data_IF_535189741155
#
_entry.id   IF_535189741155
#
_cell.length_a   1.000
_cell.length_b   1.000
_cell.length_c   1.000
_cell.angle_alpha   90.00
_cell.angle_beta   90.00
_cell.angle_gamma   90.00
#
_symmetry.space_group_name_H-M   'P 1'
#
loop_
_entity.id
_entity.type
_entity.pdbx_description
1 polymer ?
#
# COMPACT_ATOMS: atom_id res chain seq x y z
N UNK A 1 76.57 73.44 40.90
CA UNK A 1 75.44 73.09 40.07
C UNK A 1 74.47 74.39 40.21
N UNK A 2 74.44 75.00 39.43
CA UNK A 2 73.61 76.48 39.11
C UNK A 2 71.98 75.85 39.75
N UNK A 3 71.05 76.53 40.43
CA UNK A 3 69.93 76.43 40.76
C UNK A 3 69.25 75.97 39.27
N UNK A 4 69.30 76.70 38.26
CA UNK A 4 68.88 76.69 36.85
C UNK A 4 68.89 74.86 36.59
N UNK A 5 70.03 74.81 36.45
CA UNK A 5 70.15 73.20 36.26
C UNK A 5 69.64 72.49 36.64
N UNK A 6 69.32 72.01 38.09
CA UNK A 6 68.94 71.81 38.83
C UNK A 6 67.08 71.57 38.58
N UNK A 7 66.83 72.51 38.42
CA UNK A 7 65.60 72.79 38.33
C UNK A 7 65.24 72.03 36.73
N UNK A 8 65.65 72.56 35.76
CA UNK A 8 66.23 71.40 34.46
C UNK A 8 65.93 70.24 34.35
N UNK A 9 67.12 69.62 35.17
CA UNK A 9 67.11 68.27 35.81
C UNK A 9 65.62 67.63 36.09
N UNK A 10 65.04 68.53 37.21
CA UNK A 10 63.63 67.76 37.72
C UNK A 10 62.66 67.63 37.13
N UNK A 11 62.75 68.62 35.75
CA UNK A 11 61.54 69.13 35.18
C UNK A 11 61.79 67.85 33.69
N UNK A 12 62.74 67.62 33.34
CA UNK A 12 63.06 66.55 32.38
C UNK A 12 62.75 65.24 33.13
N UNK A 13 62.71 64.85 34.39
CA UNK A 13 62.64 63.93 34.73
C UNK A 13 61.21 63.31 34.76
N UNK A 14 60.18 65.01 35.36
CA UNK A 14 59.26 64.85 35.61
C UNK A 14 58.41 64.44 34.28
N UNK A 15 58.68 65.14 32.95
CA UNK A 15 58.39 64.59 31.51
C UNK A 15 58.67 63.35 31.23
N UNK A 16 59.69 62.85 31.71
CA UNK A 16 60.43 61.23 31.36
C UNK A 16 59.34 60.65 32.26
N UNK A 17 58.96 60.84 33.33
CA UNK A 17 58.02 60.27 34.59
C UNK A 17 56.57 59.81 33.30
N UNK A 18 56.03 61.12 33.22
CA UNK A 18 54.94 60.85 32.20
C UNK A 18 54.79 60.44 30.88
N UNK A 19 55.73 60.41 30.25
CA UNK A 19 56.07 59.50 29.17
C UNK A 19 55.88 58.19 29.46
N UNK A 20 56.50 57.19 30.39
CA UNK A 20 56.69 56.24 31.10
C UNK A 20 55.17 55.08 31.35
N UNK A 21 54.54 56.41 31.93
CA UNK A 21 53.15 55.96 32.63
C UNK A 21 51.90 55.55 31.35
N UNK A 22 52.69 56.83 30.36
CA UNK A 22 51.38 56.86 29.15
C UNK A 22 52.24 55.70 28.40
N UNK A 23 52.89 54.69 28.48
CA UNK A 23 52.98 53.33 27.46
C UNK A 23 53.04 52.77 28.12
N UNK A 24 53.25 52.36 29.68
CA UNK A 24 52.72 51.71 30.69
C UNK A 24 51.33 51.20 30.56
N UNK A 25 50.23 52.48 30.26
CA UNK A 25 48.73 52.48 30.38
C UNK A 25 48.80 51.98 28.84
N UNK A 26 49.27 52.03 28.07
CA UNK A 26 49.12 51.54 26.43
C UNK A 26 49.72 49.96 26.46
N UNK A 27 50.84 49.72 26.98
CA UNK A 27 50.93 48.47 26.97
C UNK A 27 50.14 47.48 28.17
N UNK A 28 49.43 48.13 28.98
CA UNK A 28 48.34 47.45 29.78
C UNK A 28 47.13 47.26 28.72
N UNK A 29 46.49 48.31 28.30
CA UNK A 29 45.26 48.50 27.18
C UNK A 29 45.23 47.41 26.39
N UNK A 30 46.76 47.25 25.61
CA UNK A 30 47.08 46.44 24.30
C UNK A 30 47.15 44.60 25.07
N UNK A 31 47.44 44.64 25.80
CA UNK A 31 47.43 43.12 26.52
C UNK A 31 45.90 42.59 27.35
N UNK A 32 44.88 43.43 27.39
CA UNK A 32 43.57 43.34 27.57
C UNK A 32 42.83 43.31 26.77
N UNK A 33 43.18 44.01 25.28
CA UNK A 33 42.85 43.42 24.14
C UNK A 33 43.05 42.20 23.36
N UNK A 34 44.06 42.07 23.74
CA UNK A 34 44.53 40.58 23.44
C UNK A 34 44.22 39.07 23.76
N UNK A 35 44.10 39.52 25.40
CA UNK A 35 43.22 38.21 26.21
C UNK A 35 42.03 38.37 25.46
N UNK A 36 41.03 39.52 25.64
CA UNK A 36 39.89 39.71 24.82
C UNK A 36 39.71 39.12 23.37
N UNK A 37 40.72 39.12 22.49
CA UNK A 37 40.43 38.59 20.97
C UNK A 37 41.09 37.30 21.52
N UNK A 38 41.79 36.50 22.56
CA UNK A 38 42.30 35.22 22.30
C UNK A 38 40.90 34.44 22.68
N UNK A 39 40.24 35.07 23.45
CA UNK A 39 38.69 34.83 24.39
C UNK A 39 37.84 34.22 23.04
N UNK A 40 38.00 35.21 22.17
CA UNK A 40 36.85 35.40 21.46
C UNK A 40 37.33 34.37 20.09
N UNK A 41 38.44 34.19 19.78
CA UNK A 41 39.06 33.63 18.76
C UNK A 41 38.60 31.70 19.09
N UNK A 42 39.01 31.62 20.62
CA UNK A 42 38.75 30.72 21.29
C UNK A 42 37.22 29.59 21.33
N UNK A 43 36.19 30.93 21.33
CA UNK A 43 34.88 30.98 21.31
C UNK A 43 34.65 30.70 19.74
N UNK A 44 34.89 31.22 19.06
CA UNK A 44 35.13 30.78 17.99
C UNK A 44 35.29 29.75 16.80
N UNK A 45 36.17 29.05 17.61
CA UNK A 45 36.66 27.93 17.22
C UNK A 45 35.28 26.64 17.31
N UNK A 46 34.86 27.14 19.09
CA UNK A 46 33.87 25.70 19.21
C UNK A 46 32.67 26.11 18.29
N UNK A 47 32.46 26.98 17.94
CA UNK A 47 31.05 27.32 17.11
C UNK A 47 31.79 27.06 15.58
N UNK A 48 32.52 26.78 15.09
CA UNK A 48 33.02 26.25 13.93
C UNK A 48 32.89 24.88 14.04
N UNK A 49 33.15 24.16 14.62
CA UNK A 49 33.25 22.87 15.19
C UNK A 49 31.58 22.40 15.47
N UNK A 50 30.99 22.98 16.33
CA UNK A 50 29.60 22.71 16.17
C UNK A 50 28.61 22.95 15.05
N UNK A 51 28.80 24.37 14.50
CA UNK A 51 28.47 23.96 12.86
C UNK A 51 28.72 22.87 11.77
N UNK A 52 29.81 22.53 12.11
CA UNK A 52 30.12 21.23 11.12
C UNK A 52 29.71 20.11 11.85
N UNK A 53 29.43 19.92 12.82
CA UNK A 53 28.61 18.73 13.46
C UNK A 53 26.97 18.76 13.22
N UNK A 54 26.23 19.94 13.42
CA UNK A 54 24.92 20.44 12.68
C UNK A 54 24.60 19.96 11.20
N UNK A 55 25.88 20.44 10.46
CA UNK A 55 25.97 20.23 9.17
C UNK A 55 25.77 18.72 8.66
N UNK A 56 26.74 17.85 9.37
CA UNK A 56 26.76 16.29 9.60
C UNK A 56 25.23 16.07 10.10
N UNK A 57 24.68 16.31 10.99
CA UNK A 57 23.58 15.55 11.21
C UNK A 57 22.35 15.96 10.79
N UNK A 58 22.39 17.32 9.65
CA UNK A 58 21.92 17.44 8.91
C UNK A 58 20.99 16.46 7.84
N UNK A 59 22.57 16.58 7.04
CA UNK A 59 22.78 14.94 6.00
C UNK A 59 22.17 13.72 6.51
N UNK A 60 22.27 13.61 7.33
CA UNK A 60 21.94 12.43 7.97
C UNK A 60 20.70 12.22 8.24
N UNK A 61 20.01 13.03 8.68
CA UNK A 61 18.50 13.55 8.70
C UNK A 61 17.78 13.30 7.22
N UNK A 62 18.46 14.61 6.60
CA UNK A 62 18.10 14.33 4.83
C UNK A 62 18.13 13.03 4.35
N UNK A 63 18.90 12.01 4.75
CA UNK A 63 18.93 10.78 4.10
C UNK A 63 18.02 9.72 4.71
N UNK A 64 17.88 10.10 6.05
CA UNK A 64 16.72 9.50 6.94
C UNK A 64 15.44 9.96 6.29
N UNK A 65 15.08 11.00 5.85
CA UNK A 65 13.71 11.48 5.73
C UNK A 65 13.03 10.94 3.76
N UNK A 66 14.95 10.79 2.97
CA UNK A 66 14.39 9.91 2.11
C UNK A 66 14.13 8.84 2.24
N UNK A 67 14.93 7.86 2.63
CA UNK A 67 14.60 6.55 3.09
C UNK A 67 13.12 6.16 3.41
N UNK A 68 12.66 7.03 4.39
CA UNK A 68 11.61 7.09 5.27
C UNK A 68 10.48 7.13 3.99
N UNK A 69 10.50 7.95 3.31
CA UNK A 69 9.25 8.75 2.38
C UNK A 69 9.75 7.01 1.09
N UNK A 70 10.43 7.01 0.72
CA UNK A 70 10.72 5.53 -0.21
C UNK A 70 10.07 4.41 0.42
N UNK A 71 10.09 4.24 1.82
CA UNK A 71 9.30 2.96 2.20
C UNK A 71 7.89 3.19 2.31
N UNK A 72 7.45 4.90 2.39
CA UNK A 72 6.02 4.77 2.55
C UNK A 72 5.59 4.91 1.06
N UNK A 73 6.03 5.46 0.24
CA UNK A 73 5.45 4.93 -1.27
C UNK A 73 5.35 3.63 -2.06
N UNK A 74 6.66 2.56 -1.61
CA UNK A 74 6.72 1.52 -1.35
C UNK A 74 5.56 0.52 -0.75
N UNK A 75 4.92 1.27 0.44
CA UNK A 75 3.68 0.26 1.00
C UNK A 75 2.35 1.15 0.42
N UNK A 76 2.55 2.18 -0.14
CA UNK A 76 1.31 2.60 -0.92
C UNK A 76 1.34 1.90 -2.00
N UNK A 77 1.67 1.61 -2.76
CA UNK A 77 2.15 0.67 -3.89
C UNK A 77 1.40 -0.52 -3.38
N UNK A 78 2.06 -1.38 -2.50
CA UNK A 78 1.73 -2.59 -2.15
C UNK A 78 0.22 -2.50 -1.22
N UNK A 79 -0.38 -1.39 -1.10
CA UNK A 79 -1.76 -1.55 -0.31
C UNK A 79 -2.46 -1.06 -1.89
N UNK A 80 -2.24 -0.46 -2.79
CA UNK A 80 -3.23 -0.62 -3.66
C UNK A 80 -3.25 -1.67 -4.46
N UNK A 81 -2.08 -2.51 -4.75
CA UNK A 81 -2.08 -3.59 -5.41
C UNK A 81 -3.11 -5.05 -4.73
N UNK A 82 -2.70 -4.83 -3.06
CA UNK A 82 -3.79 -5.85 -2.08
C UNK A 82 -5.47 -5.36 -2.40
N UNK A 83 -5.63 -3.91 -2.39
CA UNK A 83 -6.72 -3.96 -2.46
C UNK A 83 -7.81 -3.75 -4.19
N UNK A 84 -6.57 -3.49 -5.25
CA UNK A 84 -7.22 -4.50 -6.48
C UNK A 84 -7.36 -6.01 -6.30
N UNK A 85 -6.65 -6.44 -5.75
CA UNK A 85 -6.98 -7.77 -5.46
C UNK A 85 -7.95 -8.23 -4.60
N UNK A 86 -8.57 -7.47 -3.76
CA UNK A 86 -9.43 -7.69 -3.01
C UNK A 86 -11.01 -7.53 -3.64
N UNK A 87 -10.99 -6.00 -4.75
CA UNK A 87 -12.17 -5.96 -5.54
C UNK A 87 -12.39 -7.18 -6.35
N UNK A 88 -11.13 -7.59 -7.32
CA UNK A 88 -11.51 -8.65 -8.15
C UNK A 88 -11.41 -10.36 -7.37
N UNK A 89 -11.29 -10.41 -6.14
CA UNK A 89 -11.80 -11.27 -5.18
C UNK A 89 -13.37 -11.14 -5.08
N UNK A 90 -13.67 -10.28 -4.45
CA UNK A 90 -15.16 -10.17 -3.77
C UNK A 90 -16.27 -10.32 -5.41
N UNK A 91 -15.48 -9.56 -6.57
CA UNK A 91 -16.38 -10.46 -7.73
C UNK A 91 -16.43 -11.07 -7.81
N UNK A 92 -15.40 -11.68 -7.99
CA UNK A 92 -15.66 -13.73 -8.21
C UNK A 92 -16.49 -14.20 -7.08
N UNK A 93 -16.56 -13.96 -5.95
CA UNK A 93 -17.38 -14.15 -4.54
C UNK A 93 -18.84 -14.22 -4.99
N UNK A 94 -19.24 -12.92 -5.41
CA UNK A 94 -20.75 -12.46 -6.18
C UNK A 94 -21.03 -13.07 -7.12
N UNK A 95 -20.21 -12.88 -8.29
CA UNK A 95 -20.36 -14.44 -9.67
C UNK A 95 -21.05 -15.35 -8.96
N UNK A 96 -19.72 -16.05 -7.68
CA UNK A 96 -20.29 -18.07 -7.49
C UNK A 96 -21.58 -17.71 -6.22
N UNK A 97 -21.91 -16.58 -6.10
CA UNK A 97 -23.01 -16.69 -5.03
C UNK A 97 -23.91 -16.79 -5.69
N UNK A 98 -24.17 -15.69 -7.06
CA UNK A 98 -25.07 -15.63 -7.91
C UNK A 98 -25.72 -16.86 -8.68
N UNK A 99 -24.33 -17.60 -8.83
CA UNK A 99 -24.85 -18.89 -9.73
C UNK A 99 -25.07 -20.09 -8.53
N UNK A 100 -24.79 -19.74 -7.53
CA UNK A 100 -25.46 -20.90 -5.94
C UNK A 100 -27.00 -20.61 -6.33
N UNK A 101 -26.93 -19.75 -6.12
CA UNK A 101 -28.41 -18.88 -5.51
C UNK A 101 -29.40 -19.35 -7.03
N UNK A 102 -28.74 -18.96 -8.11
CA UNK A 102 -29.77 -19.86 -9.41
C UNK A 102 -29.55 -20.96 -9.49
N UNK A 103 -28.92 -22.07 -9.02
CA UNK A 103 -28.77 -23.44 -8.40
C UNK A 103 -29.58 -23.96 -8.19
N UNK A 104 -30.06 -23.04 -6.73
CA UNK A 104 -31.35 -23.48 -5.59
C UNK A 104 -32.04 -22.96 -6.20
N UNK A 105 -32.39 -21.92 -6.64
CA UNK A 105 -34.12 -21.98 -7.31
C UNK A 105 -34.56 -22.92 -8.54
N UNK A 106 -33.47 -22.94 -9.29
CA UNK A 106 -34.04 -24.01 -10.26
C UNK A 106 -34.06 -25.63 -9.69
N UNK A 107 -33.45 -25.86 -8.63
CA UNK A 107 -33.68 -27.08 -8.05
C UNK A 107 -34.81 -27.24 -7.19
N UNK A 108 -35.41 -25.68 -6.74
CA UNK A 108 -36.61 -25.88 -6.04
C UNK A 108 -37.90 -25.79 -6.86
N UNK A 109 -37.68 -25.12 -8.24
CA UNK A 109 -38.97 -25.15 -9.28
C UNK A 109 -38.67 -26.63 -10.38
N UNK A 110 -37.35 -27.19 -10.20
CA UNK A 110 -37.33 -28.90 -11.05
C UNK A 110 -37.61 -30.07 -10.40
N UNK A 111 -37.50 -29.85 -8.86
CA UNK A 111 -37.50 -30.99 -7.97
C UNK A 111 -36.43 -31.66 -8.79
N UNK A 112 -35.24 -31.26 -8.32
CA UNK A 112 -33.94 -32.00 -8.97
C UNK A 112 -32.88 -31.42 -8.37
N UNK A 113 -31.81 -32.30 -7.81
CA UNK A 113 -30.83 -32.34 -7.29
C UNK A 113 -29.32 -32.64 -7.82
N UNK A 114 -29.38 -31.81 -8.36
CA UNK A 114 -27.48 -31.71 -8.87
C UNK A 114 -26.35 -32.22 -8.41
N UNK A 115 -25.55 -32.94 -8.55
CA UNK A 115 -24.42 -33.07 -7.90
C UNK A 115 -23.49 -32.35 -8.64
N UNK A 116 -23.13 -30.99 -7.72
CA UNK A 116 -21.77 -29.64 -7.88
C UNK A 116 -20.47 -30.67 -7.78
N UNK A 117 -20.28 -31.66 -7.40
CA UNK A 117 -18.76 -32.20 -7.04
C UNK A 117 -18.42 -33.03 -8.19
N UNK A 118 -19.47 -33.54 -8.87
CA UNK A 118 -19.26 -34.06 -10.23
C UNK A 118 -18.14 -33.51 -11.32
N UNK A 119 -17.61 -34.67 -11.96
CA UNK A 119 -16.61 -33.76 -12.83
C UNK A 119 -16.68 -32.73 -13.34
N UNK A 120 -16.00 -31.81 -14.34
CA UNK A 120 -16.09 -30.62 -14.92
C UNK A 120 -17.09 -30.91 -16.56
N UNK A 121 -16.82 -31.94 -16.23
CA UNK A 121 -17.17 -32.68 -18.09
C UNK A 121 -18.75 -33.41 -18.02
N UNK A 122 -19.22 -33.45 -16.44
CA UNK A 122 -20.29 -34.26 -16.45
C UNK A 122 -21.17 -33.66 -15.69
N UNK A 123 -22.58 -33.76 -16.00
CA UNK A 123 -23.98 -33.24 -15.17
C UNK A 123 -24.36 -33.98 -14.63
N UNK A 124 -24.03 -34.79 -13.22
CA UNK A 124 -25.05 -35.73 -12.48
C UNK A 124 -26.20 -35.31 -11.62
N UNK A 125 -26.95 -36.42 -11.49
CA UNK A 125 -28.17 -35.33 -10.02
C UNK A 125 -29.27 -36.38 -10.25
N UNK A 126 -30.00 -36.28 -9.56
CA UNK A 126 -31.27 -37.28 -9.06
C UNK A 126 -32.19 -36.02 -9.45
N UNK A 127 -33.57 -36.74 -10.11
CA UNK A 127 -34.68 -35.99 -10.24
C UNK A 127 -36.13 -36.66 -10.09
N UNK A 128 -37.09 -36.21 -9.26
CA UNK A 128 -38.68 -36.39 -8.99
C UNK A 128 -39.27 -37.11 -10.08
N UNK A 129 -39.39 -38.55 -10.07
CA UNK A 129 -40.23 -38.20 -11.09
C UNK A 129 -41.92 -39.11 -10.33
N UNK A 130 -42.89 -38.61 -11.29
CA UNK A 130 -44.07 -38.78 -11.07
C UNK A 130 -44.65 -40.36 -11.68
N UNK A 131 -44.88 -41.32 -10.01
CA UNK A 131 -45.47 -42.60 -11.55
C UNK A 131 -46.42 -43.17 -10.86
N UNK A 132 -47.26 -44.58 -10.85
CA UNK A 132 -48.28 -44.49 -10.67
C UNK A 132 -48.68 -44.97 -9.05
N UNK A 133 -47.40 -45.51 -8.59
CA UNK A 133 -47.04 -45.83 -7.49
C UNK A 133 -47.06 -44.72 -6.21
N UNK A 134 -46.53 -43.73 -6.98
CA UNK A 134 -46.20 -42.77 -6.36
C UNK A 134 -44.99 -41.38 -6.92
N UNK A 135 -43.75 -40.62 -5.74
CA UNK A 135 -42.79 -39.89 -6.93
C UNK A 135 -41.67 -41.18 -6.20
N UNK A 136 -40.70 -41.21 -7.60
CA UNK A 136 -39.71 -41.95 -7.00
C UNK A 136 -38.20 -40.84 -7.75
N UNK A 137 -37.29 -41.47 -6.80
CA UNK A 137 -36.05 -40.65 -7.04
C UNK A 137 -35.32 -41.00 -8.72
N UNK A 138 -35.38 -40.39 -9.97
CA UNK A 138 -34.51 -41.28 -11.00
C UNK A 138 -33.15 -40.06 -11.01
N UNK A 139 -31.80 -41.19 -11.06
CA UNK A 139 -31.01 -40.99 -11.21
C UNK A 139 -30.63 -40.29 -12.61
N UNK A 140 -29.91 -39.56 -13.07
CA UNK A 140 -29.26 -39.51 -14.20
C UNK A 140 -27.68 -38.48 -14.17
N UNK A 141 -27.02 -38.73 -15.47
CA UNK A 141 -25.63 -38.26 -15.52
C UNK A 141 -25.49 -38.22 -16.90
N UNK A 142 -25.25 -37.29 -17.19
CA UNK A 142 -24.86 -36.93 -18.78
C UNK A 142 -23.16 -36.30 -19.06
N UNK A 143 -22.20 -36.79 -20.11
CA UNK A 143 -21.16 -36.27 -20.23
C UNK A 143 -21.13 -35.65 -21.09
N UNK A 144 -20.80 -34.15 -20.40
CA UNK A 144 -20.69 -33.31 -21.67
C UNK A 144 -19.52 -33.24 -22.78
N UNK A 145 -18.90 -33.87 -22.57
CA UNK A 145 -17.78 -34.04 -23.24
C UNK A 145 -17.58 -34.93 -24.32
N UNK A 146 -18.63 -36.34 -23.98
CA UNK A 146 -19.23 -37.57 -25.10
C UNK A 146 -20.16 -37.43 -25.54
N UNK A 147 -21.10 -36.59 -25.76
CA UNK A 147 -22.33 -36.55 -26.06
C UNK A 147 -22.57 -34.70 -27.07
N UNK A 148 -22.84 -34.80 -28.07
CA UNK A 148 -23.25 -33.52 -28.87
C UNK A 148 -24.38 -32.72 -28.20
N UNK A 149 -24.37 -31.25 -28.72
CA UNK A 149 -25.25 -30.52 -28.20
C UNK A 149 -26.99 -31.58 -28.53
N UNK A 150 -27.22 -31.87 -29.56
CA UNK A 150 -28.15 -32.58 -30.10
C UNK A 150 -28.57 -33.97 -28.94
N UNK A 151 -27.68 -34.71 -29.06
CA UNK A 151 -27.59 -35.85 -27.69
C UNK A 151 -28.03 -35.46 -26.53
N UNK A 152 -27.33 -34.31 -25.95
CA UNK A 152 -27.82 -33.84 -24.54
C UNK A 152 -29.23 -33.52 -24.85
N UNK A 153 -29.62 -32.72 -25.71
CA UNK A 153 -31.01 -32.46 -26.17
C UNK A 153 -31.98 -33.43 -25.93
N UNK A 154 -31.77 -34.82 -26.50
CA UNK A 154 -32.42 -35.89 -26.85
C UNK A 154 -32.27 -36.27 -25.51
N UNK A 155 -31.73 -36.53 -24.25
CA UNK A 155 -31.46 -37.11 -23.11
C UNK A 155 -32.60 -36.21 -22.22
N UNK A 156 -32.50 -35.12 -22.03
CA UNK A 156 -32.77 -34.00 -21.95
C UNK A 156 -34.42 -34.29 -21.59
N UNK A 157 -34.33 -34.25 -23.64
CA UNK A 157 -36.19 -34.36 -23.53
C UNK A 157 -36.54 -35.85 -23.16
N UNK A 158 -36.03 -36.53 -22.73
CA UNK A 158 -36.79 -37.68 -21.74
C UNK A 158 -36.59 -37.27 -20.61
N UNK A 159 -35.67 -36.84 -20.06
CA UNK A 159 -36.20 -36.32 -18.66
C UNK A 159 -37.31 -35.53 -18.19
N UNK A 160 -37.43 -34.86 -19.48
CA UNK A 160 -38.21 -33.94 -19.58
C UNK A 160 -39.33 -33.93 -19.74
N UNK A 161 -39.30 -35.26 -20.27
CA UNK A 161 -41.59 -35.53 -20.64
C UNK A 161 -41.76 -36.25 -19.74
N UNK A 162 -41.63 -36.45 -18.56
CA UNK A 162 -42.00 -36.55 -17.40
C UNK A 162 -42.34 -35.14 -16.52
N UNK A 163 -41.81 -34.47 -16.54
CA UNK A 163 -41.57 -33.12 -16.33
C UNK A 163 -42.60 -31.84 -17.19
N UNK A 164 -43.00 -31.75 -17.77
CA UNK A 164 -43.51 -31.04 -19.20
C UNK A 164 -43.48 -29.30 -18.69
N UNK A 165 -44.01 -28.73 -17.55
CA UNK A 165 -44.13 -27.49 -17.38
C UNK A 165 -42.78 -26.89 -17.04
N UNK A 166 -41.83 -27.43 -16.90
CA UNK A 166 -40.23 -26.67 -16.45
C UNK A 166 -39.39 -27.00 -17.26
N UNK A 167 -40.00 -27.52 -18.64
CA UNK A 167 -38.79 -27.80 -19.37
C UNK A 167 -38.06 -26.68 -20.02
N UNK A 168 -37.95 -25.47 -20.18
CA UNK A 168 -37.24 -24.67 -20.20
C UNK A 168 -35.89 -23.68 -19.23
N UNK A 169 -36.77 -24.27 -17.67
CA UNK A 169 -36.10 -23.98 -16.30
C UNK A 169 -34.95 -25.01 -16.45
N UNK A 170 -34.95 -26.64 -17.12
CA UNK A 170 -34.61 -27.45 -17.29
C UNK A 170 -33.28 -27.28 -18.34
N UNK A 171 -33.61 -26.49 -19.49
CA UNK A 171 -32.66 -26.57 -19.77
C UNK A 171 -31.33 -25.13 -20.16
N UNK A 172 -32.00 -24.04 -19.06
CA UNK A 172 -31.21 -23.95 -18.78
C UNK A 172 -30.32 -23.58 -17.59
N UNK A 173 -30.70 -25.27 -16.62
CA UNK A 173 -29.92 -25.24 -15.58
C UNK A 173 -29.18 -26.11 -16.31
N UNK A 174 -28.82 -27.11 -17.00
CA UNK A 174 -28.01 -28.33 -17.66
C UNK A 174 -27.29 -27.20 -18.66
N UNK A 175 -27.43 -26.40 -19.58
CA UNK A 175 -26.87 -25.59 -20.48
C UNK A 175 -26.72 -24.30 -20.39
N UNK A 176 -27.02 -23.57 -19.68
CA UNK A 176 -27.17 -22.55 -18.76
C UNK A 176 -27.79 -21.29 -19.92
N UNK A 177 -27.96 -20.03 -19.35
CA UNK A 177 -28.41 -19.19 -20.58
C UNK A 177 -27.65 -19.13 -21.60
N UNK A 178 -28.61 -20.10 -22.69
CA UNK A 178 -28.05 -19.46 -24.02
C UNK A 178 -27.93 -18.32 -24.49
N UNK A 179 -26.65 -17.55 -25.01
CA UNK A 179 -26.77 -16.05 -25.74
C UNK A 179 -28.38 -15.84 -26.25
N UNK A 180 -28.71 -15.17 -25.91
CA UNK A 180 -29.50 -14.73 -27.15
C UNK A 180 -29.26 -14.25 -28.02
N UNK A 181 -29.03 -15.20 -29.49
CA UNK A 181 -29.22 -14.66 -30.39
C UNK A 181 -30.04 -12.97 -31.29
N UNK A 182 -29.09 -12.22 -30.69
CA UNK A 182 -29.91 -10.81 -31.07
C UNK A 182 -29.64 -11.30 -32.75
N UNK A 183 -30.94 -12.20 -33.06
CA UNK A 183 -31.44 -11.91 -34.55
C UNK A 183 -31.80 -10.26 -35.00
N UNK A 184 -30.87 -10.03 -35.38
CA UNK A 184 -30.64 -8.40 -35.95
C UNK A 184 -31.24 -8.84 -37.26
N UNK A 185 -32.56 -8.61 -37.81
CA UNK A 185 -32.83 -8.45 -39.10
C UNK A 185 -32.68 -6.85 -39.63
#
# INVERSE_FOLDING_TARGET
MNKCDVVKRFKRMEYEECQIVKLEANIVGKSAIKRILNEKLYALSIYKEHVKNLELYNRELEKLVEEKQANVTKKQEQIQELESELEEQEKKDLENMMKMDHVRQSKELTETYINLQALPDHVQGVTLKDTVEGKEWEHFCISTADHTEKEIEGVLTKLIQDQSAYKEQWRKLILGELPEHNETT
#
